data_IF_145859978392
#
_entry.id   IF_145859978392
#
_cell.length_a   1.000
_cell.length_b   1.000
_cell.length_c   1.000
_cell.angle_alpha   90.00
_cell.angle_beta   90.00
_cell.angle_gamma   90.00
#
_symmetry.space_group_name_H-M   'P 1'
#
loop_
_entity.id
_entity.type
_entity.pdbx_description
1 polymer ?
#
# COMPACT_ATOMS: atom_id res chain seq x y z
N UNK A 1 13.90 9.57 19.96
CA UNK A 1 14.67 8.84 19.07
C UNK A 1 14.28 9.35 17.48
N UNK A 2 14.48 10.27 16.91
CA UNK A 2 14.08 10.85 15.10
C UNK A 2 14.35 9.69 14.37
N UNK A 3 13.22 9.37 13.48
CA UNK A 3 13.35 8.71 12.22
C UNK A 3 13.97 9.48 11.83
N UNK A 4 15.02 9.10 11.07
CA UNK A 4 15.90 9.33 9.92
C UNK A 4 15.15 9.77 8.88
N UNK A 5 15.56 10.54 7.86
CA UNK A 5 15.07 10.91 6.67
C UNK A 5 15.05 9.40 5.87
N UNK A 6 14.08 8.95 5.14
CA UNK A 6 13.98 7.66 4.15
C UNK A 6 15.15 8.19 3.22
N UNK A 7 15.98 6.78 3.07
CA UNK A 7 17.02 7.16 1.68
C UNK A 7 16.26 6.45 0.73
N UNK A 8 14.88 5.84 0.87
CA UNK A 8 14.32 5.53 -0.15
C UNK A 8 13.70 7.07 -1.08
N UNK A 9 14.27 7.05 -2.78
CA UNK A 9 13.99 7.96 -3.70
C UNK A 9 12.46 8.52 -3.26
N UNK A 10 11.83 10.03 -2.86
CA UNK A 10 10.35 10.36 -2.64
C UNK A 10 9.65 9.62 -3.52
N UNK A 11 10.00 9.86 -4.88
CA UNK A 11 9.20 9.10 -6.28
C UNK A 11 8.93 7.62 -6.24
N UNK A 12 10.28 6.86 -5.02
CA UNK A 12 9.36 5.60 -4.77
C UNK A 12 8.53 5.20 -3.20
N UNK A 13 8.56 6.38 -2.21
CA UNK A 13 7.99 6.61 -1.34
C UNK A 13 6.20 7.08 -1.83
N UNK A 14 6.42 7.85 -2.82
CA UNK A 14 5.05 8.39 -2.97
C UNK A 14 4.34 7.21 -3.89
N UNK A 15 4.84 6.30 -4.52
CA UNK A 15 4.20 5.60 -5.44
C UNK A 15 3.95 4.52 -4.06
N UNK A 16 4.75 4.11 -3.24
CA UNK A 16 4.12 2.98 -2.37
C UNK A 16 2.83 3.41 -1.52
N UNK A 17 3.20 4.43 -0.57
CA UNK A 17 2.17 5.10 0.25
C UNK A 17 0.62 5.36 -0.55
N UNK A 18 0.95 5.58 -1.91
CA UNK A 18 -0.43 5.75 -2.79
C UNK A 18 -0.72 4.25 -3.13
N UNK A 19 -0.34 3.14 -3.39
CA UNK A 19 -0.74 2.36 -3.93
C UNK A 19 -1.15 1.36 -2.12
N UNK A 20 -0.06 1.71 -1.03
CA UNK A 20 -0.84 1.46 0.52
C UNK A 20 -2.38 2.01 0.52
N UNK A 21 -2.50 3.08 0.79
CA UNK A 21 -3.45 3.80 0.51
C UNK A 21 -4.84 3.34 -0.37
N UNK A 22 -4.70 2.76 -1.57
CA UNK A 22 -5.51 2.05 -2.11
C UNK A 22 -5.70 0.97 -2.06
N UNK A 23 -5.05 -0.19 -1.22
CA UNK A 23 -5.42 -1.15 -1.13
C UNK A 23 -5.85 -1.30 0.88
N UNK A 24 -6.00 -0.14 1.33
CA UNK A 24 -6.68 0.22 2.28
C UNK A 24 -5.64 0.29 3.39
N UNK A 25 -4.40 -0.58 3.30
CA UNK A 25 -3.22 -0.94 4.22
C UNK A 25 -2.67 0.49 5.10
N UNK A 26 -2.91 1.89 4.81
CA UNK A 26 -2.77 2.90 5.11
C UNK A 26 -4.16 3.60 5.12
N UNK A 27 -3.98 4.16 5.64
CA UNK A 27 -5.56 5.54 5.80
C UNK A 27 -4.79 7.22 6.05
N UNK A 28 -5.64 8.02 5.42
CA UNK A 28 -5.09 9.40 5.37
C UNK A 28 -4.67 10.27 6.45
N UNK A 29 -4.69 9.65 7.76
CA UNK A 29 -3.73 9.58 9.01
C UNK A 29 -2.48 10.07 8.84
N UNK A 30 -2.18 8.20 8.16
CA UNK A 30 -0.78 7.45 8.18
C UNK A 30 0.09 8.50 6.57
N UNK A 31 -0.52 8.75 6.20
CA UNK A 31 -0.21 10.00 4.62
C UNK A 31 0.32 11.20 5.33
N UNK A 32 -0.89 11.55 5.96
CA UNK A 32 -0.80 12.99 6.67
C UNK A 32 0.19 13.14 7.43
N UNK A 33 0.57 12.15 8.29
CA UNK A 33 1.55 12.07 9.33
C UNK A 33 2.86 11.76 8.50
N UNK A 34 3.27 11.03 7.96
CA UNK A 34 4.62 10.86 6.18
C UNK A 34 4.57 12.21 6.21
N UNK A 35 3.75 12.85 5.89
CA UNK A 35 3.72 14.58 5.37
C UNK A 35 4.57 15.78 6.41
N UNK A 36 3.64 15.46 7.85
CA UNK A 36 4.30 16.49 8.83
C UNK A 36 5.81 15.70 8.78
N UNK A 37 6.36 14.85 8.93
CA UNK A 37 7.47 14.24 9.11
C UNK A 37 8.59 14.67 8.08
N UNK A 38 8.02 14.49 6.76
CA UNK A 38 8.93 15.16 5.64
C UNK A 38 8.99 16.57 6.14
N UNK A 39 8.05 17.32 6.41
CA UNK A 39 8.06 19.17 6.41
C UNK A 39 8.95 19.14 7.47
N UNK A 40 9.13 18.38 8.50
CA UNK A 40 9.97 18.84 10.01
C UNK A 40 11.16 18.50 9.65
N UNK A 41 11.93 17.48 8.42
CA UNK A 41 13.31 17.29 8.06
C UNK A 41 13.70 18.91 6.79
N UNK A 42 12.69 19.72 6.21
CA UNK A 42 12.73 20.23 5.19
C UNK A 42 13.03 21.70 5.52
N UNK A 43 14.36 22.69 5.43
CA UNK A 43 13.94 24.06 5.58
C UNK A 43 12.84 24.88 5.07
N UNK A 44 12.57 24.57 3.25
CA UNK A 44 11.50 24.87 2.70
C UNK A 44 10.56 24.09 1.73
N UNK A 45 9.58 23.36 2.88
CA UNK A 45 8.93 22.37 2.37
C UNK A 45 8.55 22.70 0.94
N UNK A 46 7.87 22.00 -0.24
CA UNK A 46 6.95 21.96 -1.58
C UNK A 46 5.64 22.29 -0.57
N UNK A 47 5.06 23.52 -1.46
CA UNK A 47 3.54 23.38 -1.07
C UNK A 47 2.78 22.24 -1.04
N UNK A 48 2.95 21.39 -1.99
CA UNK A 48 2.24 20.15 -2.18
C UNK A 48 2.71 19.15 -0.37
N UNK A 49 3.55 19.43 -0.22
CA UNK A 49 3.38 18.78 1.03
C UNK A 49 2.85 19.31 1.86
N UNK A 50 3.09 20.62 2.06
CA UNK A 50 2.06 21.27 3.07
C UNK A 50 0.53 20.95 2.96
N UNK A 51 -0.25 21.57 1.62
CA UNK A 51 -1.39 21.27 1.70
C UNK A 51 -1.47 19.42 1.86
N UNK A 52 -0.79 18.29 1.83
CA UNK A 52 -1.09 17.06 2.07
C UNK A 52 -0.79 16.91 3.55
N UNK A 53 -0.27 17.93 4.46
CA UNK A 53 -0.59 17.76 5.72
C UNK A 53 -1.77 18.30 6.34
N UNK A 54 -2.50 19.04 5.65
CA UNK A 54 -3.37 19.53 6.24
C UNK A 54 -4.85 18.62 5.29
N UNK A 55 -4.66 17.72 4.75
CA UNK A 55 -5.71 16.86 4.41
C UNK A 55 -6.43 15.60 5.15
N UNK A 56 -6.13 15.79 6.53
CA UNK A 56 -6.61 15.03 7.74
C UNK A 56 -8.49 14.37 7.29
N UNK A 57 -8.90 15.39 7.05
CA UNK A 57 -10.74 15.01 6.67
C UNK A 57 -10.75 14.64 5.51
N UNK A 58 -9.59 14.76 4.36
CA UNK A 58 -10.24 14.50 3.11
C UNK A 58 -10.32 12.68 2.95
N UNK A 59 -10.65 12.53 1.31
CA UNK A 59 -10.68 11.10 1.26
C UNK A 59 -9.45 10.74 0.52
N UNK A 60 -9.48 9.52 0.62
CA UNK A 60 -8.70 8.49 0.17
C UNK A 60 -8.10 9.03 -1.96
N UNK A 61 -9.40 9.02 -2.12
CA UNK A 61 -9.00 9.56 -3.69
C UNK A 61 -8.37 11.22 -4.10
N UNK A 62 -8.63 11.79 -3.43
CA UNK A 62 -7.87 13.11 -3.02
C UNK A 62 -6.43 13.28 -2.33
N UNK A 63 -6.26 12.41 -1.45
CA UNK A 63 -4.77 12.17 -0.87
C UNK A 63 -4.61 11.62 -2.05
N UNK A 64 -4.26 10.39 -2.32
CA UNK A 64 -3.62 10.04 -3.74
C UNK A 64 -3.26 10.66 -4.90
N UNK A 65 -4.44 11.69 -5.27
CA UNK A 65 -4.11 12.84 -6.61
C UNK A 65 -2.80 13.91 -5.48
N UNK A 66 -3.39 13.65 -4.35
CA UNK A 66 -2.03 15.09 -3.75
C UNK A 66 -0.83 14.39 -3.80
N UNK A 67 -0.74 13.34 -3.71
CA UNK A 67 0.69 12.60 -3.48
C UNK A 67 0.98 12.42 -4.85
N UNK A 68 0.83 12.61 -6.01
CA UNK A 68 1.09 12.44 -7.13
C UNK A 68 1.80 14.06 -7.80
N UNK A 69 1.08 14.99 -6.72
CA UNK A 69 2.15 16.36 -6.92
C UNK A 69 3.36 16.33 -6.34
N UNK A 70 3.83 15.71 -5.26
CA UNK A 70 4.68 15.98 -4.49
C UNK A 70 5.81 15.01 -5.79
N UNK A 71 5.57 13.99 -6.03
CA UNK A 71 6.67 13.67 -6.99
C UNK A 71 6.05 12.22 -7.99
N UNK A 72 6.98 12.84 -9.18
CA UNK A 72 6.51 11.16 -10.16
C UNK A 72 6.52 9.81 -9.56
N UNK A 73 5.79 9.24 -9.14
CA UNK A 73 6.30 7.52 -9.22
C UNK A 73 6.94 6.74 -10.04
N UNK A 74 8.19 6.62 -9.52
CA UNK A 74 9.15 5.53 -10.01
C UNK A 74 9.05 4.10 -10.21
N UNK A 75 8.70 3.76 -8.99
CA UNK A 75 8.16 2.42 -9.13
C UNK A 75 6.96 2.06 -9.90
N UNK A 76 6.76 0.98 -10.52
CA UNK A 76 5.48 0.17 -10.97
C UNK A 76 4.34 -0.13 -10.08
N UNK A 77 3.37 -0.49 -9.99
CA UNK A 77 2.62 -1.40 -8.73
C UNK A 77 2.70 -2.78 -8.94
N UNK A 78 3.35 -3.46 -10.23
CA UNK A 78 3.85 -4.53 -10.13
C UNK A 78 5.11 -4.99 -9.30
N UNK A 79 5.68 -3.75 -9.00
CA UNK A 79 7.27 -4.11 -8.35
C UNK A 79 6.85 -3.70 -6.74
N UNK A 80 5.51 -2.81 -6.42
CA UNK A 80 5.67 -2.46 -5.23
C UNK A 80 4.47 -3.52 -4.15
N UNK A 81 3.63 -4.14 -5.02
CA UNK A 81 2.42 -4.96 -4.88
C UNK A 81 2.72 -5.88 -3.61
N UNK A 82 3.79 -6.63 -3.96
CA UNK A 82 4.22 -7.70 -2.66
C UNK A 82 5.01 -7.08 -1.49
N UNK A 83 5.28 -5.69 -1.37
CA UNK A 83 5.89 -4.92 0.20
C UNK A 83 4.22 -4.55 0.93
N UNK A 84 3.17 -4.01 -0.22
CA UNK A 84 2.04 -4.09 0.12
C UNK A 84 1.91 -4.76 0.84
N UNK A 85 1.46 -6.10 0.23
CA UNK A 85 0.76 -7.42 0.15
C UNK A 85 1.43 -7.85 1.61
N UNK A 86 2.55 -7.69 1.98
CA UNK A 86 3.62 -8.27 3.18
C UNK A 86 2.87 -7.36 4.62
N UNK A 87 2.54 -6.08 4.22
CA UNK A 87 2.23 -5.52 5.36
C UNK A 87 0.50 -5.70 5.68
N UNK A 88 0.10 -5.78 4.38
CA UNK A 88 -1.40 -6.25 4.50
C UNK A 88 -1.63 -8.19 5.19
N UNK A 89 -0.79 -8.86 4.99
CA UNK A 89 -1.28 -10.08 5.48
C UNK A 89 -0.89 -9.58 7.16
N UNK A 90 0.41 -9.15 7.81
CA UNK A 90 0.26 -8.24 9.28
C UNK A 90 -1.36 -7.99 10.00
N UNK A 91 -1.68 -6.97 8.97
CA UNK A 91 -2.85 -6.05 9.10
C UNK A 91 -3.63 -7.05 9.70
N UNK A 92 -4.32 -8.35 8.77
CA UNK A 92 -5.34 -9.58 8.41
C UNK A 92 -4.92 -10.37 9.35
N UNK A 93 -4.10 -10.52 10.47
CA UNK A 93 -3.76 -11.34 11.90
C UNK A 93 -4.04 -10.53 12.33
N UNK A 94 -4.12 -8.96 12.96
CA UNK A 94 -4.68 -8.41 14.36
C UNK A 94 -6.34 -8.03 13.96
N UNK A 95 -6.53 -7.50 12.28
CA UNK A 95 -8.31 -7.23 11.99
C UNK A 95 -8.49 -8.38 11.10
N UNK A 96 -9.47 -9.45 10.99
CA UNK A 96 -9.76 -10.13 9.74
C UNK A 96 -10.81 -9.15 9.18
N UNK A 97 -11.67 -8.34 9.89
CA UNK A 97 -12.73 -7.02 8.91
C UNK A 97 -11.88 -6.58 8.01
N UNK A 98 -10.80 -6.11 7.84
CA UNK A 98 -10.19 -5.82 6.82
C UNK A 98 -10.04 -6.37 5.42
N UNK A 99 -10.53 -7.61 5.37
CA UNK A 99 -9.98 -8.54 4.31
C UNK A 99 -10.68 -8.26 2.86
N UNK A 100 -12.06 -7.75 3.31
CA UNK A 100 -13.10 -7.71 2.14
C UNK A 100 -12.49 -5.99 1.48
N UNK A 101 -11.94 -4.97 2.00
CA UNK A 101 -11.19 -4.01 1.53
C UNK A 101 -10.12 -4.01 1.05
N UNK A 102 -9.47 -5.06 1.43
CA UNK A 102 -8.26 -5.15 0.65
C UNK A 102 -8.68 -6.09 -0.68
N UNK A 103 -9.39 -6.99 -0.58
CA UNK A 103 -9.76 -7.86 -1.81
C UNK A 103 -10.01 -6.83 -2.78
N UNK A 104 -11.34 -6.09 -2.23
CA UNK A 104 -12.03 -4.73 -3.65
C UNK A 104 -10.83 -4.04 -4.08
N UNK A 105 -9.63 -3.70 -3.05
CA UNK A 105 -8.52 -2.72 -3.56
C UNK A 105 -7.78 -3.52 -4.39
N UNK A 106 -7.27 -4.89 -4.22
CA UNK A 106 -6.65 -5.84 -4.95
C UNK A 106 -6.98 -5.64 -6.42
N UNK A 107 -8.37 -6.25 -6.61
CA UNK A 107 -9.24 -5.99 -7.86
C UNK A 107 -9.14 -5.20 -7.89
N UNK A 108 -9.51 -3.63 -8.06
CA UNK A 108 -9.24 -2.04 -8.37
C UNK A 108 -8.25 -2.09 -9.47
N UNK A 109 -6.93 -2.56 -8.28
CA UNK A 109 -5.14 -2.19 -8.87
C UNK A 109 -5.36 -3.19 -10.33
N UNK A 110 -5.59 -4.50 -9.91
CA UNK A 110 -5.43 -5.82 -10.69
C UNK A 110 -6.25 -5.34 -12.27
N UNK A 111 -7.27 -4.60 -12.16
CA UNK A 111 -8.36 -4.28 -13.08
C UNK A 111 -7.42 -3.23 -14.17
N UNK A 112 -7.31 -2.09 -12.96
CA UNK A 112 -6.38 -0.69 -13.99
C UNK A 112 -5.38 -1.47 -14.57
N UNK A 113 -4.39 -2.41 -14.22
CA UNK A 113 -3.33 -2.89 -15.04
C UNK A 113 -3.78 -3.29 -15.88
N UNK A 114 -4.65 -4.08 -16.55
CA UNK A 114 -5.19 -4.95 -17.62
C UNK A 114 -4.62 -6.29 -17.18
N UNK A 115 -4.64 -6.73 -16.15
CA UNK A 115 -4.69 -7.93 -15.67
C UNK A 115 -3.15 -8.96 -16.35
N UNK A 116 -2.41 -7.73 -16.58
CA UNK A 116 -0.86 -7.88 -16.93
C UNK A 116 0.26 -8.30 -15.74
N UNK A 117 -0.35 -8.74 -14.17
CA UNK A 117 0.28 -9.38 -13.44
C UNK A 117 0.93 -10.65 -13.66
N UNK A 118 1.92 -10.45 -13.22
CA UNK A 118 2.61 -12.37 -12.95
C UNK A 118 1.91 -13.14 -12.68
N UNK A 119 2.07 -14.49 -12.47
CA UNK A 119 1.23 -15.60 -11.86
C UNK A 119 1.05 -15.56 -10.53
N UNK A 120 2.09 -15.17 -10.14
CA UNK A 120 2.36 -14.95 -8.36
C UNK A 120 0.75 -13.57 -8.08
N UNK A 121 0.70 -12.96 -8.48
CA UNK A 121 -0.34 -11.70 -8.32
C UNK A 121 -1.79 -11.63 -8.92
N UNK A 122 -1.58 -13.15 -10.21
CA UNK A 122 -2.75 -13.07 -10.77
C UNK A 122 -4.12 -13.57 -9.97
N UNK A 123 -4.01 -13.96 -8.52
CA UNK A 123 -4.77 -13.86 -8.31
C UNK A 123 -5.85 -12.70 -7.36
N UNK A 124 -4.99 -11.59 -7.36
CA UNK A 124 -5.35 -10.22 -6.88
C UNK A 124 -6.59 -9.87 -7.78
N UNK A 125 -7.15 -10.47 -9.18
CA UNK A 125 -8.00 -10.33 -9.44
C UNK A 125 -9.62 -11.21 -9.13
N UNK A 126 -9.02 -12.29 -8.11
CA UNK A 126 -9.88 -13.90 -7.57
C UNK A 126 -10.81 -13.50 -6.31
N UNK A 127 -9.75 -12.49 -5.66
CA UNK A 127 -11.00 -12.42 -4.20
C UNK A 127 -11.76 -11.79 -4.11
N UNK A 128 -12.16 -10.51 -4.81
CA UNK A 128 -13.50 -9.64 -5.20
C UNK A 128 -14.74 -10.51 -5.24
N UNK A 129 -14.85 -11.20 -6.50
CA UNK A 129 -15.54 -12.41 -7.31
C UNK A 129 -15.66 -13.32 -5.85
N UNK A 130 -14.80 -13.99 -5.03
CA UNK A 130 -14.91 -14.78 -4.13
C UNK A 130 -15.26 -14.41 -3.33
N UNK A 131 -15.56 -13.72 -2.49
CA UNK A 131 -16.06 -12.65 -1.43
C UNK A 131 -17.53 -12.80 -1.52
N UNK A 132 -17.70 -11.94 -2.94
CA UNK A 132 -19.26 -11.89 -3.59
C UNK A 132 -19.92 -13.32 -3.87
N UNK A 133 -19.58 -14.27 -4.24
CA UNK A 133 -19.78 -15.72 -4.35
C UNK A 133 -20.12 -16.40 -3.05
N UNK A 134 -19.07 -15.89 -1.98
CA UNK A 134 -19.48 -16.95 -0.60
C UNK A 134 -20.63 -16.02 0.07
N UNK A 135 -20.49 -14.86 0.19
CA UNK A 135 -21.49 -14.31 0.77
C UNK A 135 -22.97 -14.62 0.10
N UNK A 136 -23.04 -14.61 -1.52
CA UNK A 136 -24.38 -15.46 -1.85
C UNK A 136 -24.59 -16.69 -1.59
N UNK A 137 -23.95 -17.58 -0.95
CA UNK A 137 -23.74 -18.96 -0.54
C UNK A 137 -23.52 -20.09 -1.59
N UNK A 138 -22.70 -19.34 -3.12
CA UNK A 138 -22.51 -20.13 -4.22
C UNK A 138 -21.62 -21.03 -3.87
N UNK A 139 -19.99 -20.82 -3.31
CA UNK A 139 -19.02 -21.61 -3.43
C UNK A 139 -18.38 -21.00 -2.51
N UNK A 140 -17.81 -21.76 -1.61
CA UNK A 140 -16.76 -21.51 -0.23
C UNK A 140 -17.87 -20.59 1.03
N UNK A 141 -17.31 -20.58 1.73
CA UNK A 141 -17.94 -19.44 2.87
C UNK A 141 -16.70 -18.32 3.42
N UNK A 142 -17.21 -17.17 3.63
CA UNK A 142 -16.37 -15.95 4.09
C UNK A 142 -15.09 -16.45 4.01
N UNK A 143 -15.33 -17.32 5.59
CA UNK A 143 -14.15 -17.46 6.42
C UNK A 143 -13.12 -18.53 5.98
N UNK A 144 -13.38 -19.01 4.97
CA UNK A 144 -12.76 -20.09 3.37
C UNK A 144 -11.83 -19.72 3.08
N UNK A 145 -13.01 -18.20 2.42
CA UNK A 145 -12.05 -16.86 1.43
C UNK A 145 -10.71 -15.97 2.53
N UNK A 146 -11.78 -15.85 3.91
CA UNK A 146 -10.42 -14.84 4.75
C UNK A 146 -9.24 -15.74 4.46
N UNK A 147 -9.32 -17.37 4.63
CA UNK A 147 -8.23 -17.87 5.11
C UNK A 147 -7.60 -18.01 3.86
N UNK A 148 -7.88 -18.40 2.84
CA UNK A 148 -7.15 -18.31 1.04
C UNK A 148 -6.53 -17.05 1.65
N UNK A 149 -6.68 -15.85 1.52
CA UNK A 149 -6.29 -14.13 1.53
C UNK A 149 -5.10 -14.41 2.41
N UNK A 150 -5.74 -14.78 3.55
CA UNK A 150 -4.24 -14.79 4.34
C UNK A 150 -3.65 -15.20 4.08
N UNK A 151 -3.49 -16.66 3.28
CA UNK A 151 -2.43 -17.32 3.03
C UNK A 151 -1.52 -17.00 1.65
N UNK A 152 -2.51 -16.39 0.81
CA UNK A 152 -2.07 -15.79 -0.53
C UNK A 152 -0.94 -14.18 0.31
N UNK A 153 -1.34 -13.64 1.12
CA UNK A 153 -1.01 -12.59 1.29
C UNK A 153 0.61 -13.05 2.13
N UNK A 154 0.03 -13.87 3.03
CA UNK A 154 1.69 -14.97 3.33
C UNK A 154 2.87 -15.37 2.41
N UNK A 155 2.43 -15.29 1.65
CA UNK A 155 3.43 -15.52 0.55
C UNK A 155 4.52 -14.48 0.44
N UNK A 156 4.09 -13.37 0.90
CA UNK A 156 5.11 -12.21 0.31
C UNK A 156 5.60 -11.46 1.81
N UNK A 157 5.67 -12.05 2.66
CA UNK A 157 6.24 -12.04 4.04
C UNK A 157 7.79 -11.76 4.18
N UNK A 158 8.83 -12.42 2.99
CA UNK A 158 10.13 -11.75 3.00
C UNK A 158 10.18 -10.36 2.18
N UNK A 159 8.93 -9.69 2.19
CA UNK A 159 9.05 -8.52 1.29
C UNK A 159 8.84 -7.48 2.46
N UNK A 160 9.97 -6.01 2.90
CA UNK A 160 9.77 -5.72 3.67
C UNK A 160 10.34 -4.51 3.40
N UNK A 161 9.54 -3.24 3.36
CA UNK A 161 9.22 -2.20 3.21
C UNK A 161 10.17 -1.22 4.37
N UNK A 162 10.28 -1.13 5.21
CA UNK A 162 10.96 -0.59 5.97
C UNK A 162 12.18 -1.15 6.04
N UNK A 163 12.58 -2.38 5.67
CA UNK A 163 14.27 -3.19 5.32
C UNK A 163 14.68 -2.62 4.07
N UNK A 164 13.95 -1.96 3.54
CA UNK A 164 13.95 -1.69 2.18
C UNK A 164 14.40 0.32 2.30
N UNK A 165 13.66 0.47 3.47
CA UNK A 165 14.29 1.97 3.68
C UNK A 165 15.43 1.59 4.14
N UNK A 166 15.60 1.10 5.23
CA UNK A 166 17.27 1.21 5.94
C UNK A 166 18.11 0.38 5.13
N UNK A 167 17.69 -0.15 3.95
CA UNK A 167 19.07 -0.86 3.28
C UNK A 167 20.16 0.01 2.38
N UNK A 168 19.17 0.78 2.10
CA UNK A 168 19.90 2.12 1.42
C UNK A 168 21.09 2.73 2.04
N UNK A 169 21.24 3.00 3.34
CA UNK A 169 22.40 2.83 3.86
C UNK A 169 23.97 2.35 3.67
N UNK A 170 23.92 1.47 2.93
CA UNK A 170 24.84 0.18 2.59
C UNK A 170 25.71 0.05 1.60
N UNK A 171 24.47 1.12 0.78
CA UNK A 171 25.28 0.85 -1.15
C UNK A 171 25.83 1.71 -1.45
N UNK A 172 26.26 3.23 -0.66
CA UNK A 172 26.77 4.15 -0.82
C UNK A 172 27.92 4.23 -0.14
N UNK A 173 28.67 3.34 0.56
CA UNK A 173 30.29 3.11 1.11
C UNK A 173 31.33 2.33 0.07
N UNK A 174 30.96 2.24 -0.79
CA UNK A 174 31.94 1.41 -1.67
C UNK A 174 32.24 2.09 -3.04
#
# INVERSE_FOLDING_TARGET
MTASASDVPLSEQVAYLKLALELHTLDVPDIVQWADAQIRDQTNPAYALIELALMGESNRFDTANQLLRIARPSMTTAELLPYVLADAHKMLLDNPGFARALAEGMYQVWARDNGSFTEALALCGYFDDAYDLARAGINATVDQINQELLAFTGGFLNWDWMKRCGAAEKSQSD
#
